data_IF_677962930986
#
_entry.id   IF_677962930986
#
_cell.length_a   1.000
_cell.length_b   1.000
_cell.length_c   1.000
_cell.angle_alpha   90.00
_cell.angle_beta   90.00
_cell.angle_gamma   90.00
#
_symmetry.space_group_name_H-M   'P 1'
#
loop_
_entity.id
_entity.type
_entity.pdbx_description
1 polymer ?
#
# COMPACT_ATOMS: atom_id res chain seq x y z
N UNK A 1 76.44 -33.96 77.63
CA UNK A 1 76.20 -32.60 77.73
C UNK A 1 75.46 -32.45 76.70
N UNK A 2 75.76 -32.61 75.45
CA UNK A 2 75.60 -32.61 73.80
C UNK A 2 74.33 -33.07 73.68
N UNK A 3 73.60 -34.48 73.57
CA UNK A 3 72.68 -34.72 73.92
C UNK A 3 71.23 -34.36 74.39
N UNK A 4 71.23 -33.51 75.46
CA UNK A 4 70.52 -33.08 76.27
C UNK A 4 70.04 -31.42 75.35
N UNK A 5 71.04 -31.02 74.84
CA UNK A 5 70.61 -29.43 74.38
C UNK A 5 70.05 -30.02 72.95
N UNK A 6 70.56 -31.35 72.44
CA UNK A 6 70.36 -31.45 70.98
C UNK A 6 68.86 -32.06 70.82
N UNK A 7 68.50 -32.30 71.95
CA UNK A 7 66.97 -32.68 72.21
C UNK A 7 65.77 -31.61 72.66
N UNK A 8 66.23 -30.77 73.02
CA UNK A 8 65.88 -28.70 73.25
C UNK A 8 65.55 -28.27 71.75
N UNK A 9 66.79 -28.79 71.01
CA UNK A 9 66.27 -28.26 69.51
C UNK A 9 65.54 -28.94 69.07
N UNK A 10 65.42 -30.02 68.81
CA UNK A 10 64.22 -30.77 68.18
C UNK A 10 63.00 -30.23 68.77
N UNK A 11 62.64 -30.16 70.03
CA UNK A 11 61.37 -29.84 70.20
C UNK A 11 61.19 -28.27 69.72
N UNK A 12 62.32 -27.53 70.09
CA UNK A 12 62.12 -26.09 69.82
C UNK A 12 61.43 -25.83 68.38
N UNK A 13 61.84 -26.66 67.30
CA UNK A 13 61.92 -26.75 65.76
C UNK A 13 60.51 -27.64 65.70
N UNK A 14 60.47 -28.56 66.61
CA UNK A 14 59.04 -28.74 66.37
C UNK A 14 57.91 -27.58 67.15
N UNK A 15 58.30 -27.09 67.88
CA UNK A 15 56.81 -25.87 68.46
C UNK A 15 57.02 -24.66 67.21
N UNK A 16 57.96 -24.56 66.84
CA UNK A 16 58.03 -23.37 65.98
C UNK A 16 57.42 -23.82 64.46
N UNK A 17 57.70 -25.22 63.92
CA UNK A 17 56.72 -25.34 62.89
C UNK A 17 55.42 -25.66 63.27
N UNK A 18 55.11 -26.62 64.28
CA UNK A 18 53.40 -26.34 64.61
C UNK A 18 52.76 -25.09 64.54
N UNK A 19 53.86 -23.66 64.98
CA UNK A 19 52.46 -22.53 65.69
C UNK A 19 52.97 -21.42 63.99
N UNK A 20 53.53 -22.17 62.79
CA UNK A 20 53.49 -21.69 61.57
C UNK A 20 52.71 -22.21 61.05
N UNK A 21 52.44 -23.48 61.19
CA UNK A 21 51.35 -24.28 60.63
C UNK A 21 49.96 -23.83 60.75
N UNK A 22 49.85 -23.79 62.08
CA UNK A 22 48.54 -23.44 62.95
C UNK A 22 48.32 -21.75 62.67
N UNK A 23 49.19 -20.72 62.66
CA UNK A 23 49.11 -19.51 62.09
C UNK A 23 48.66 -19.50 60.85
N UNK A 24 49.27 -20.06 59.66
CA UNK A 24 48.94 -20.19 58.14
C UNK A 24 47.26 -20.75 58.13
N UNK A 25 47.11 -21.80 59.14
CA UNK A 25 45.71 -22.52 59.19
C UNK A 25 44.59 -21.25 58.92
N UNK A 26 44.85 -20.40 60.27
CA UNK A 26 44.09 -19.88 60.83
C UNK A 26 43.90 -18.38 59.88
N UNK A 27 45.26 -17.83 59.45
CA UNK A 27 44.72 -16.64 58.66
C UNK A 27 44.31 -17.37 56.95
N UNK A 28 44.39 -18.50 56.31
CA UNK A 28 43.64 -19.13 55.62
C UNK A 28 42.57 -19.21 55.60
N UNK A 29 41.65 -20.06 56.87
CA UNK A 29 40.36 -19.56 57.36
C UNK A 29 39.84 -18.34 57.58
N UNK A 30 40.75 -17.38 57.88
CA UNK A 30 40.14 -15.87 58.10
C UNK A 30 39.76 -14.94 56.45
N UNK A 31 40.68 -15.70 55.72
CA UNK A 31 40.77 -14.74 54.46
C UNK A 31 39.43 -15.37 53.49
N UNK A 32 39.26 -16.61 53.74
CA UNK A 32 38.30 -17.83 53.43
C UNK A 32 36.94 -17.39 53.73
N UNK A 33 36.82 -16.71 54.94
CA UNK A 33 35.41 -16.14 55.69
C UNK A 33 35.31 -14.93 55.25
N UNK A 34 36.42 -13.77 54.99
CA UNK A 34 36.16 -13.07 54.27
C UNK A 34 35.86 -12.91 52.77
N UNK A 35 35.49 -13.97 52.15
CA UNK A 35 35.01 -13.76 50.39
C UNK A 35 33.88 -13.84 50.76
N UNK A 36 33.18 -12.79 49.72
CA UNK A 36 31.84 -12.38 50.05
C UNK A 36 31.16 -14.22 49.39
N UNK A 37 30.31 -14.91 49.69
CA UNK A 37 29.56 -15.39 48.83
C UNK A 37 29.55 -15.22 47.73
N UNK A 38 29.62 -16.54 46.85
CA UNK A 38 29.50 -16.41 45.44
C UNK A 38 28.13 -15.54 45.14
N UNK A 39 28.30 -14.48 44.65
CA UNK A 39 26.84 -14.31 44.16
C UNK A 39 26.41 -14.10 43.34
N UNK A 40 25.51 -15.69 43.19
CA UNK A 40 24.40 -16.21 42.44
C UNK A 40 23.83 -15.14 42.17
N UNK A 41 24.21 -14.59 40.77
CA UNK A 41 23.73 -13.87 39.95
C UNK A 41 22.28 -14.23 39.34
N UNK A 42 20.96 -14.32 40.32
CA UNK A 42 20.22 -14.81 39.76
C UNK A 42 20.12 -14.37 38.41
N UNK A 43 20.46 -15.11 37.10
CA UNK A 43 19.98 -14.49 36.34
C UNK A 43 18.27 -14.72 35.95
N UNK A 44 17.68 -13.45 36.23
CA UNK A 44 16.44 -12.77 35.87
C UNK A 44 16.28 -13.72 34.41
N UNK A 45 15.26 -15.16 34.90
CA UNK A 45 15.23 -15.04 33.35
C UNK A 45 14.18 -14.50 32.85
N UNK A 46 14.79 -13.38 31.73
CA UNK A 46 14.00 -12.42 31.23
C UNK A 46 12.97 -13.59 30.13
N UNK A 47 11.72 -13.29 30.71
CA UNK A 47 10.79 -13.82 29.93
C UNK A 47 10.70 -12.79 28.65
N UNK A 48 10.87 -13.75 27.19
CA UNK A 48 10.90 -13.38 26.26
C UNK A 48 9.15 -13.64 25.57
N UNK A 49 8.51 -12.52 25.06
CA UNK A 49 7.45 -12.63 24.43
C UNK A 49 8.01 -12.02 22.62
N UNK A 50 7.52 -12.48 21.72
CA UNK A 50 7.35 -12.27 20.26
C UNK A 50 6.67 -11.34 20.23
N UNK A 51 6.80 -9.96 19.56
CA UNK A 51 6.75 -8.64 19.28
C UNK A 51 6.68 -8.61 18.12
N UNK A 52 5.60 -8.22 16.95
CA UNK A 52 5.64 -7.76 15.96
C UNK A 52 6.32 -6.79 15.02
N UNK A 53 7.52 -6.79 14.57
CA UNK A 53 8.56 -5.85 14.42
C UNK A 53 8.44 -5.33 12.49
N UNK A 54 8.71 -4.26 12.07
CA UNK A 54 9.00 -3.88 11.06
C UNK A 54 10.40 -4.50 10.22
N UNK A 55 10.65 -4.98 9.00
CA UNK A 55 11.58 -5.48 8.46
C UNK A 55 11.99 -3.99 7.14
N UNK A 56 12.53 -3.49 7.87
CA UNK A 56 13.75 -2.31 7.43
C UNK A 56 12.27 -1.24 7.13
N UNK A 57 13.16 0.00 6.54
CA UNK A 57 12.37 1.48 6.54
C UNK A 57 10.89 1.42 5.87
N UNK A 58 10.03 1.56 6.59
CA UNK A 58 8.64 1.69 6.13
C UNK A 58 8.28 3.11 5.67
N UNK A 59 8.10 4.14 4.98
CA UNK A 59 7.39 5.25 4.98
C UNK A 59 5.84 5.60 5.04
N UNK A 60 5.20 6.69 5.51
CA UNK A 60 4.43 6.68 5.69
C UNK A 60 3.42 6.58 4.34
N UNK A 61 2.17 6.20 4.04
CA UNK A 61 1.68 5.74 2.74
C UNK A 61 1.74 4.65 2.00
N UNK A 62 3.13 3.89 2.64
CA UNK A 62 3.22 2.16 2.61
C UNK A 62 2.30 1.33 2.59
N UNK A 63 1.95 0.72 2.03
CA UNK A 63 1.50 -0.69 2.18
C UNK A 63 2.22 -1.82 2.32
N UNK A 64 2.05 -2.22 4.12
CA UNK A 64 2.44 -3.49 4.42
C UNK A 64 2.34 -4.61 4.00
N UNK A 65 3.44 -5.31 3.56
CA UNK A 65 3.23 -6.61 2.60
C UNK A 65 3.70 -7.67 4.14
N UNK A 66 3.40 -9.08 3.36
CA UNK A 66 4.42 -10.25 4.80
C UNK A 66 6.28 -9.85 4.47
N UNK A 67 6.80 -9.61 3.96
CA UNK A 67 8.10 -9.59 3.47
C UNK A 67 8.72 -8.05 4.99
N UNK A 68 7.57 -7.41 5.01
CA UNK A 68 7.79 -6.33 5.92
C UNK A 68 7.57 -6.40 7.36
N UNK A 69 7.55 -7.11 7.70
CA UNK A 69 7.28 -8.07 9.01
C UNK A 69 7.91 -9.32 9.45
N UNK A 70 8.29 -9.54 10.49
CA UNK A 70 8.60 -10.73 11.42
C UNK A 70 8.57 -10.31 13.10
N UNK A 71 8.38 -11.58 13.66
CA UNK A 71 8.41 -11.72 14.93
C UNK A 71 9.82 -11.72 15.76
N UNK A 72 9.81 -11.05 16.83
CA UNK A 72 10.99 -10.57 17.26
C UNK A 72 11.17 -10.73 18.75
N UNK A 73 11.76 -11.03 19.12
CA UNK A 73 11.88 -11.47 20.59
C UNK A 73 11.72 -10.43 21.80
N UNK A 74 11.16 -9.96 22.39
CA UNK A 74 11.11 -8.53 23.34
C UNK A 74 10.90 -8.93 24.86
N UNK A 75 12.02 -8.59 25.89
CA UNK A 75 11.59 -8.47 26.85
C UNK A 75 10.49 -7.96 27.51
N UNK A 76 9.64 -9.35 28.34
CA UNK A 76 8.25 -9.00 28.85
C UNK A 76 8.01 -7.44 29.36
N UNK A 77 8.96 -7.10 30.36
CA UNK A 77 8.91 -5.72 30.76
C UNK A 77 8.86 -4.24 30.27
N UNK A 78 9.38 -4.43 29.08
CA UNK A 78 9.72 -3.52 27.69
C UNK A 78 8.67 -3.20 26.84
N UNK A 79 7.02 -4.07 27.08
CA UNK A 79 6.32 -4.50 25.97
C UNK A 79 5.36 -3.06 26.28
N UNK A 80 4.97 -2.72 25.22
CA UNK A 80 3.92 -1.34 25.55
C UNK A 80 2.36 -1.94 25.20
N UNK A 81 1.39 -1.27 25.78
CA UNK A 81 0.29 -2.19 25.44
C UNK A 81 -0.06 -1.64 24.54
N UNK A 82 -0.02 -1.04 23.45
CA UNK A 82 -0.19 -1.23 21.70
C UNK A 82 0.72 -2.03 21.03
N UNK A 83 1.53 -2.70 21.59
CA UNK A 83 2.38 -3.37 20.76
C UNK A 83 1.97 -4.79 20.13
N UNK A 84 1.75 -4.99 19.20
CA UNK A 84 1.09 -6.26 18.48
C UNK A 84 2.33 -7.81 19.14
N UNK A 85 1.55 -8.31 20.14
CA UNK A 85 2.34 -8.98 20.95
C UNK A 85 1.49 -11.02 20.25
N UNK A 86 2.83 -11.69 19.71
CA UNK A 86 1.96 -12.86 19.24
C UNK A 86 1.51 -13.81 20.43
N UNK A 87 0.36 -14.33 19.62
CA UNK A 87 -1.32 -14.57 20.63
C UNK A 87 -2.01 -14.15 20.73
N UNK A 88 -2.05 -12.25 20.73
CA UNK A 88 -3.19 -11.32 20.70
C UNK A 88 -3.32 -10.55 19.27
N UNK A 89 -2.39 -10.82 18.78
CA UNK A 89 -2.74 -10.49 17.14
C UNK A 89 -2.01 -11.78 16.12
N UNK A 90 -2.42 -10.99 14.98
CA UNK A 90 -1.87 -12.14 14.34
C UNK A 90 -1.05 -11.29 12.71
N UNK A 91 -0.27 -12.03 12.15
CA UNK A 91 0.80 -11.27 11.13
C UNK A 91 -0.32 -10.79 10.05
N UNK A 92 -1.17 -12.00 10.27
CA UNK A 92 -2.20 -11.61 8.97
C UNK A 92 -2.90 -10.49 8.90
N UNK A 93 -3.17 -10.03 9.70
CA UNK A 93 -4.31 -9.25 10.37
C UNK A 93 -3.59 -7.51 9.74
N UNK A 94 -1.97 -7.42 9.78
CA UNK A 94 -1.43 -6.12 9.50
C UNK A 94 -1.34 -6.15 7.80
N UNK A 95 -1.41 -7.26 7.23
CA UNK A 95 -1.02 -7.37 5.57
C UNK A 95 -2.21 -6.55 4.94
N UNK A 96 -1.55 -5.35 3.88
CA UNK A 96 -2.83 -4.93 3.60
C UNK A 96 -2.84 -3.35 4.42
N UNK A 97 -2.14 -3.37 5.61
CA UNK A 97 -2.59 -2.18 6.24
C UNK A 97 -1.51 -1.33 6.02
N UNK A 98 -1.78 0.24 6.06
CA UNK A 98 -1.15 1.41 5.47
C UNK A 98 -0.17 1.86 6.75
N UNK A 99 0.93 2.07 6.72
CA UNK A 99 1.97 3.41 7.50
C UNK A 99 0.91 4.64 7.91
N UNK A 100 0.89 5.16 8.92
CA UNK A 100 0.32 6.38 9.38
C UNK A 100 1.69 7.36 9.69
N UNK A 101 2.62 6.65 10.26
CA UNK A 101 4.10 7.54 10.12
C UNK A 101 5.00 6.47 10.29
N UNK A 102 6.01 6.75 9.40
CA UNK A 102 6.83 6.24 9.17
C UNK A 102 7.53 5.56 10.39
N UNK A 103 8.30 4.28 10.02
CA UNK A 103 8.81 3.10 11.04
C UNK A 103 10.12 2.85 10.58
N UNK A 104 10.59 2.30 11.30
CA UNK A 104 12.30 2.05 11.50
C UNK A 104 12.63 0.65 11.30
N UNK A 105 13.54 -0.13 10.56
CA UNK A 105 13.82 -1.42 10.63
C UNK A 105 13.59 -1.93 12.02
N UNK A 106 13.15 -2.72 12.73
CA UNK A 106 13.11 -3.29 14.06
C UNK A 106 12.05 -2.28 15.15
N UNK A 107 11.76 -1.39 14.45
CA UNK A 107 10.38 -0.77 14.89
C UNK A 107 9.19 -1.49 15.63
N UNK A 108 8.79 -1.67 16.53
CA UNK A 108 7.65 -2.19 17.20
C UNK A 108 6.43 -2.05 16.04
N UNK A 109 5.56 -2.82 15.65
CA UNK A 109 4.00 -2.69 15.14
C UNK A 109 3.27 -2.23 16.08
N UNK A 110 2.69 -1.06 16.33
CA UNK A 110 1.13 -0.93 16.96
C UNK A 110 -0.24 0.29 16.38
N UNK A 111 -0.68 0.33 16.71
CA UNK A 111 -2.09 0.60 16.39
C UNK A 111 -2.05 2.17 15.67
N UNK A 112 -1.18 2.55 16.57
CA UNK A 112 -1.18 3.93 16.74
C UNK A 112 0.05 4.51 15.07
N UNK A 113 0.46 3.33 15.02
CA UNK A 113 1.74 3.53 13.75
C UNK A 113 1.27 2.97 12.25
N UNK A 114 0.62 1.94 12.04
CA UNK A 114 -0.18 1.31 11.21
C UNK A 114 -2.01 1.27 11.37
N UNK A 115 -2.64 1.68 10.02
CA UNK A 115 -4.16 1.81 9.86
C UNK A 115 -4.41 0.41 8.90
N UNK A 116 -5.39 -0.97 9.41
CA UNK A 116 -5.52 -2.00 8.77
C UNK A 116 -6.69 -1.62 7.71
N UNK A 117 -7.08 -1.90 6.92
CA UNK A 117 -8.10 -2.23 5.92
C UNK A 117 -9.54 -1.86 6.75
N UNK A 118 -9.87 -0.96 6.94
CA UNK A 118 -11.44 -1.36 7.09
C UNK A 118 -11.41 -0.50 8.42
N UNK A 119 -10.34 0.05 8.80
CA UNK A 119 -10.15 1.14 9.96
C UNK A 119 -10.56 2.37 9.80
N UNK A 120 -11.22 3.66 11.02
CA UNK A 120 -10.86 4.85 10.43
C UNK A 120 -9.74 5.25 10.39
N UNK A 121 -9.62 6.09 9.35
CA UNK A 121 -8.63 7.14 8.74
C UNK A 121 -7.83 6.00 7.60
N UNK A 122 -8.26 4.69 6.94
CA UNK A 122 -7.33 3.84 6.68
C UNK A 122 -7.08 5.20 5.02
N UNK A 123 -8.26 5.14 4.61
CA UNK A 123 -8.36 5.96 2.99
C UNK A 123 -7.54 7.27 3.22
N UNK A 124 -7.46 8.36 4.26
CA UNK A 124 -6.59 8.69 4.53
C UNK A 124 -5.21 8.93 5.10
N UNK A 125 -4.29 7.20 4.86
CA UNK A 125 -3.43 7.09 5.60
C UNK A 125 -2.84 6.64 4.23
N UNK A 126 -3.31 6.61 3.28
CA UNK A 126 -3.29 5.46 1.86
C UNK A 126 -2.62 6.87 0.69
N UNK A 127 -3.37 7.91 1.19
CA UNK A 127 -3.36 9.48 0.57
C UNK A 127 -1.64 9.54 0.62
N UNK A 128 -1.51 9.90 -0.70
CA UNK A 128 -0.30 11.23 -0.81
C UNK A 128 -0.63 12.47 -0.33
N UNK A 129 0.07 13.49 0.76
CA UNK A 129 0.03 14.40 1.20
C UNK A 129 -0.65 15.45 -0.02
N UNK A 130 -1.82 15.80 0.40
CA UNK A 130 -2.33 16.67 -0.22
C UNK A 130 -3.57 16.43 -1.93
N UNK A 131 -3.56 15.58 -1.72
CA UNK A 131 -4.33 14.65 -2.61
C UNK A 131 -5.52 14.32 -1.82
N UNK A 132 -6.20 13.61 -2.56
CA UNK A 132 -7.82 13.22 -2.27
C UNK A 132 -8.16 12.09 -2.80
N UNK A 133 -9.36 11.38 -2.36
CA UNK A 133 -9.69 10.28 -2.32
C UNK A 133 -11.63 10.64 -2.72
N UNK A 134 -11.63 10.13 -4.73
CA UNK A 134 -12.88 10.60 -4.63
C UNK A 134 -13.14 9.33 -5.54
N UNK A 135 -14.20 8.69 -5.17
CA UNK A 135 -15.34 7.22 -5.91
C UNK A 135 -16.24 8.19 -6.97
N UNK A 136 -16.05 7.08 -8.02
CA UNK A 136 -16.47 7.44 -9.52
C UNK A 136 -17.22 6.10 -9.33
N UNK A 137 -18.37 5.62 -10.18
CA UNK A 137 -18.99 4.89 -10.92
C UNK A 137 -18.22 3.87 -11.75
N UNK A 138 -18.08 2.87 -11.60
CA UNK A 138 -17.59 1.92 -12.88
C UNK A 138 -18.35 1.00 -13.38
N UNK A 139 -18.64 0.84 -14.96
CA UNK A 139 -19.45 0.10 -15.51
C UNK A 139 -19.16 -1.17 -15.91
N UNK A 140 -19.80 -2.53 -15.32
CA UNK A 140 -18.99 -4.03 -15.61
C UNK A 140 -18.61 -3.60 -17.18
N UNK A 141 -19.72 -3.17 -18.21
CA UNK A 141 -19.07 -3.17 -19.68
C UNK A 141 -17.38 -2.09 -20.01
N UNK A 142 -16.74 -1.80 -19.14
CA UNK A 142 -15.50 -1.61 -19.30
C UNK A 142 -14.41 -2.58 -19.24
N UNK A 143 -14.66 -4.06 -19.02
CA UNK A 143 -13.78 -5.13 -19.42
C UNK A 143 -12.61 -4.86 -18.29
N UNK A 144 -12.58 -4.39 -17.29
CA UNK A 144 -11.81 -3.95 -16.34
C UNK A 144 -12.38 -4.68 -14.89
N UNK A 145 -13.71 -4.67 -14.97
CA UNK A 145 -14.48 -4.96 -13.40
C UNK A 145 -14.20 -6.49 -12.71
N UNK A 146 -13.48 -6.55 -12.46
CA UNK A 146 -12.40 -7.36 -11.81
C UNK A 146 -10.77 -7.45 -12.02
N UNK A 147 -10.77 -6.93 -12.74
CA UNK A 147 -8.83 -6.55 -13.02
C UNK A 147 -7.97 -5.81 -12.47
N UNK A 148 -9.20 -4.61 -11.74
CA UNK A 148 -8.45 -3.40 -11.29
C UNK A 148 -8.35 -3.64 -9.71
N UNK A 149 -6.86 -3.74 -9.08
CA UNK A 149 -6.79 -3.85 -7.96
C UNK A 149 -6.30 -2.26 -6.89
N UNK A 150 -6.13 -2.06 -5.87
CA UNK A 150 -5.81 -1.14 -5.56
C UNK A 150 -3.84 -0.77 -5.98
N UNK A 151 -3.18 0.45 -6.16
CA UNK A 151 -1.91 0.37 -6.56
C UNK A 151 -2.31 0.69 -8.04
N UNK A 152 -3.22 -0.07 -8.81
CA UNK A 152 -2.95 -0.14 -10.22
C UNK A 152 -3.18 1.64 -10.38
N UNK A 153 -2.65 2.14 -11.77
CA UNK A 153 -3.14 3.24 -12.66
C UNK A 153 -4.05 2.94 -13.67
N UNK A 154 -4.97 3.84 -13.49
CA UNK A 154 -5.96 4.09 -14.65
C UNK A 154 -5.94 5.35 -15.34
N UNK A 155 -6.45 5.41 -16.69
CA UNK A 155 -6.34 6.67 -17.01
C UNK A 155 -8.66 6.91 -17.34
N UNK A 156 -9.15 7.65 -17.03
CA UNK A 156 -10.23 8.63 -16.97
C UNK A 156 -10.83 9.03 -18.27
N UNK A 157 -11.85 8.41 -19.09
CA UNK A 157 -12.18 8.35 -19.81
C UNK A 157 -13.64 8.75 -19.60
N UNK A 158 -13.89 10.14 -20.14
CA UNK A 158 -15.43 10.44 -20.35
C UNK A 158 -16.13 10.15 -21.94
N UNK A 159 -17.09 9.85 -21.62
CA UNK A 159 -18.59 9.30 -23.14
C UNK A 159 -19.52 10.33 -22.61
N UNK A 160 -19.60 11.45 -23.43
CA UNK A 160 -20.89 12.34 -23.55
C UNK A 160 -21.32 12.52 -24.83
N UNK A 161 -22.96 12.49 -24.98
CA UNK A 161 -23.56 13.15 -25.75
C UNK A 161 -23.92 14.73 -25.95
N UNK A 162 -23.51 15.05 -27.20
CA UNK A 162 -23.57 16.37 -27.41
C UNK A 162 -24.79 16.41 -28.68
N UNK A 163 -25.33 17.38 -28.28
CA UNK A 163 -27.11 17.85 -29.24
C UNK A 163 -26.09 18.67 -30.05
N UNK A 164 -26.03 18.39 -31.24
CA UNK A 164 -25.13 19.39 -32.12
C UNK A 164 -26.53 20.00 -33.14
N UNK A 165 -26.42 21.44 -32.90
CA UNK A 165 -27.48 22.77 -33.88
C UNK A 165 -26.87 22.38 -35.44
N UNK A 166 -27.48 21.80 -36.17
CA UNK A 166 -27.13 22.85 -37.48
C UNK A 166 -27.76 23.84 -37.62
N UNK A 167 -27.36 25.01 -37.78
CA UNK A 167 -27.75 25.75 -38.54
C UNK A 167 -28.62 25.77 -39.82
N UNK A 168 -30.06 25.84 -39.72
CA UNK A 168 -31.01 26.22 -40.66
C UNK A 168 -31.44 24.99 -40.80
N UNK A 169 -31.63 23.97 -39.75
CA UNK A 169 -32.40 22.60 -39.97
C UNK A 169 -32.51 22.25 -38.28
N UNK A 170 -33.69 22.14 -38.01
CA UNK A 170 -33.59 20.89 -36.63
C UNK A 170 -33.89 19.83 -37.09
N UNK A 171 -33.00 19.23 -37.22
CA UNK A 171 -32.28 18.14 -37.03
C UNK A 171 -31.62 17.67 -35.63
N UNK A 172 -32.03 17.44 -34.29
CA UNK A 172 -31.54 16.97 -33.60
C UNK A 172 -30.62 15.96 -34.13
N UNK A 173 -29.57 15.85 -33.97
CA UNK A 173 -28.50 14.52 -34.52
C UNK A 173 -27.72 14.37 -33.13
N UNK A 174 -28.15 13.72 -32.18
CA UNK A 174 -27.43 13.77 -30.78
C UNK A 174 -25.98 12.66 -31.31
N UNK A 175 -24.81 13.28 -31.09
CA UNK A 175 -23.38 12.55 -31.42
C UNK A 175 -22.90 12.44 -29.82
N UNK A 176 -21.80 11.26 -30.26
CA UNK A 176 -21.40 10.72 -29.17
C UNK A 176 -20.04 11.25 -29.11
N UNK A 177 -19.41 11.72 -28.35
CA UNK A 177 -17.77 11.94 -28.34
C UNK A 177 -17.10 10.79 -27.12
N UNK A 178 -16.34 10.49 -27.17
CA UNK A 178 -15.54 10.14 -25.86
C UNK A 178 -14.28 10.76 -26.25
N UNK A 179 -13.55 11.49 -25.13
CA UNK A 179 -11.64 11.49 -24.26
C UNK A 179 -11.41 11.48 -23.18
N UNK A 180 -9.99 10.81 -23.26
CA UNK A 180 -9.67 11.03 -21.99
C UNK A 180 -9.33 12.05 -21.26
N UNK A 181 -9.99 12.10 -19.86
CA UNK A 181 -10.01 13.85 -19.23
C UNK A 181 -8.48 13.90 -18.38
N UNK A 182 -8.17 12.44 -17.59
CA UNK A 182 -7.21 12.08 -16.63
C UNK A 182 -6.35 10.90 -16.89
N UNK A 183 -5.15 11.17 -16.93
CA UNK A 183 -4.26 9.92 -17.32
C UNK A 183 -3.23 9.39 -15.68
N UNK A 184 -3.07 8.37 -15.88
CA UNK A 184 -1.97 7.67 -14.39
C UNK A 184 -2.77 8.12 -13.35
N UNK A 185 -3.66 8.20 -13.31
CA UNK A 185 -4.65 8.12 -11.86
C UNK A 185 -4.27 6.58 -11.05
N UNK A 186 -3.85 6.91 -9.64
CA UNK A 186 -3.72 5.58 -8.92
C UNK A 186 -4.96 5.29 -8.37
N UNK A 187 -5.96 3.94 -8.39
CA UNK A 187 -6.64 3.50 -8.03
C UNK A 187 -6.14 3.19 -6.39
N UNK A 188 -7.40 3.48 -5.28
CA UNK A 188 -6.81 3.54 -3.96
C UNK A 188 -7.78 2.45 -3.66
N UNK A 189 -9.45 2.10 -4.03
CA UNK A 189 -9.93 1.01 -3.16
C UNK A 189 -10.64 0.69 -4.34
N UNK A 190 -11.39 -0.77 -4.96
CA UNK A 190 -12.64 -0.69 -5.73
C UNK A 190 -13.37 -1.89 -4.55
N UNK A 191 -14.87 -1.66 -4.93
CA UNK A 191 -16.26 -2.48 -4.09
C UNK A 191 -16.34 -3.44 -4.70
N UNK A 192 -15.27 -4.07 -4.17
CA UNK A 192 -14.95 -5.79 -4.48
C UNK A 192 -15.79 -6.43 -4.02
N UNK A 193 -16.80 -6.60 -3.61
CA UNK A 193 -17.64 -8.03 -3.08
C UNK A 193 -17.24 -9.26 -2.91
N UNK A 194 -16.81 -9.74 -2.50
CA UNK A 194 -16.68 -11.51 -2.65
C UNK A 194 -17.90 -11.96 -1.46
N UNK A 195 -19.16 -12.29 -2.62
CA UNK A 195 -20.24 -12.95 -1.68
C UNK A 195 -19.59 -14.68 -1.27
N UNK A 196 -19.02 -14.77 -0.12
CA UNK A 196 -18.07 -16.23 0.46
C UNK A 196 -19.44 -17.39 0.08
N UNK A 197 -20.50 -17.22 -0.39
CA UNK A 197 -22.11 -17.82 -0.08
C UNK A 197 -21.61 -18.81 -1.72
N UNK A 198 -21.37 -17.67 -2.51
CA UNK A 198 -21.52 -18.04 -3.89
C UNK A 198 -20.70 -18.47 -5.17
N UNK A 199 -19.27 -17.97 -4.74
CA UNK A 199 -17.78 -17.79 -5.36
C UNK A 199 -18.26 -17.23 -7.00
N UNK A 200 -19.13 -16.53 -6.72
CA UNK A 200 -19.38 -15.32 -8.21
C UNK A 200 -18.72 -14.43 -7.68
N UNK A 201 -17.98 -14.20 -8.24
CA UNK A 201 -16.76 -12.37 -8.38
C UNK A 201 -17.48 -11.18 -8.74
N UNK A 202 -18.28 -10.56 -7.90
CA UNK A 202 -19.30 -9.73 -7.97
C UNK A 202 -18.01 -8.32 -8.93
N UNK A 203 -18.75 -7.90 -10.07
CA UNK A 203 -18.13 -7.09 -10.70
C UNK A 203 -18.00 -5.87 -9.50
N UNK A 204 -17.09 -5.10 -9.69
CA UNK A 204 -16.92 -3.82 -9.27
C UNK A 204 -17.88 -2.43 -10.12
N UNK A 205 -18.35 -1.91 -8.74
CA UNK A 205 -19.43 -1.52 -9.17
C UNK A 205 -19.01 0.24 -9.07
N UNK A 206 -17.85 0.49 -8.20
CA UNK A 206 -16.83 1.44 -8.17
C UNK A 206 -15.81 1.22 -7.79
N UNK A 207 -14.75 2.55 -7.77
CA UNK A 207 -13.77 2.80 -7.77
C UNK A 207 -13.40 3.96 -7.20
N UNK A 208 -12.11 4.47 -6.17
CA UNK A 208 -12.24 5.22 -5.56
C UNK A 208 -10.76 4.94 -5.59
N UNK A 209 -10.28 6.89 -6.29
CA UNK A 209 -9.38 7.15 -7.07
C UNK A 209 -8.75 8.29 -6.25
N UNK A 210 -7.32 8.23 -6.50
CA UNK A 210 -6.60 9.38 -5.73
C UNK A 210 -6.15 10.29 -6.78
N UNK A 211 -6.30 11.61 -6.67
CA UNK A 211 -6.48 12.44 -7.34
C UNK A 211 -5.73 14.03 -6.50
N UNK A 212 -5.26 15.33 -7.51
CA UNK A 212 -5.33 15.96 -6.64
C UNK A 212 -6.70 17.25 -6.62
N UNK A 213 -6.78 18.13 -6.03
CA UNK A 213 -7.77 19.10 -5.84
C UNK A 213 -8.45 19.25 -6.85
N UNK A 214 -7.30 19.96 -7.75
CA UNK A 214 -7.78 20.52 -9.15
C UNK A 214 -9.14 19.06 -9.91
N UNK A 215 -7.83 18.13 -10.06
CA UNK A 215 -8.68 16.67 -10.33
C UNK A 215 -10.24 16.27 -10.04
N UNK A 216 -10.03 16.18 -8.52
CA UNK A 216 -11.22 15.84 -8.13
C UNK A 216 -12.24 16.70 -8.78
N UNK A 217 -12.58 18.21 -9.03
CA UNK A 217 -13.31 19.66 -9.10
C UNK A 217 -13.36 18.82 -10.66
N UNK A 218 -12.40 18.10 -11.82
CA UNK A 218 -13.05 17.60 -12.88
C UNK A 218 -13.79 16.74 -13.15
N UNK A 219 -13.52 15.68 -11.75
CA UNK A 219 -14.43 14.67 -11.55
C UNK A 219 -15.77 14.68 -11.53
N UNK A 220 -15.89 15.75 -10.71
CA UNK A 220 -17.07 16.15 -10.18
C UNK A 220 -18.21 16.51 -11.52
N UNK A 221 -17.54 17.93 -12.12
CA UNK A 221 -18.17 18.17 -13.57
C UNK A 221 -18.37 16.58 -14.41
N UNK A 222 -17.09 16.02 -14.78
CA UNK A 222 -17.40 14.83 -15.77
C UNK A 222 -18.77 13.89 -15.34
N UNK A 223 -18.97 13.80 -14.49
CA UNK A 223 -19.77 12.74 -13.78
C UNK A 223 -21.08 13.25 -13.86
N UNK A 224 -21.46 14.40 -14.07
CA UNK A 224 -22.67 15.17 -14.43
C UNK A 224 -22.94 15.08 -15.96
N UNK A 225 -21.58 15.55 -16.84
CA UNK A 225 -21.66 15.60 -18.20
C UNK A 225 -22.23 14.55 -19.00
N UNK A 226 -21.80 13.34 -18.35
CA UNK A 226 -21.69 11.42 -18.77
C UNK A 226 -21.06 10.58 -18.27
N UNK A 227 -20.98 9.49 -18.97
CA UNK A 227 -20.42 8.25 -18.57
C UNK A 227 -18.81 8.21 -18.10
N UNK A 228 -18.55 8.26 -16.97
CA UNK A 228 -16.85 7.59 -17.16
C UNK A 228 -16.81 6.22 -16.87
N UNK A 229 -15.52 5.82 -17.49
CA UNK A 229 -15.37 4.34 -18.25
C UNK A 229 -13.73 4.77 -17.58
N UNK A 230 -12.55 3.44 -16.78
CA UNK A 230 -12.63 3.15 -16.50
C UNK A 230 -10.81 2.62 -17.76
N UNK A 231 -9.74 3.18 -18.29
CA UNK A 231 -8.57 2.48 -18.51
C UNK A 231 -7.34 2.23 -17.67
N UNK A 232 -7.32 0.60 -17.81
CA UNK A 232 -6.03 0.53 -17.32
C UNK A 232 -4.75 0.36 -17.94
N UNK A 233 -3.83 0.97 -17.53
CA UNK A 233 -2.47 0.82 -17.68
C UNK A 233 -1.35 0.04 -17.50
N UNK A 234 -0.60 0.05 -18.01
CA UNK A 234 0.24 -1.24 -18.19
C UNK A 234 1.83 -0.85 -17.05
N UNK A 235 2.15 -2.16 -16.31
CA UNK A 235 2.96 -1.76 -15.43
C UNK A 235 4.52 -1.76 -16.08
N UNK A 236 4.73 -2.11 -16.94
CA UNK A 236 5.97 -1.59 -17.93
C UNK A 236 5.49 -0.34 -18.31
N UNK A 237 6.86 0.61 -17.55
CA UNK A 237 6.93 1.80 -17.90
C UNK A 237 8.33 1.82 -18.87
N UNK A 238 8.32 0.68 -19.81
CA UNK A 238 8.73 1.16 -21.25
C UNK A 238 9.03 2.83 -22.06
N UNK A 239 9.76 3.59 -21.52
CA UNK A 239 10.14 4.21 -22.33
C UNK A 239 9.05 4.99 -23.79
N UNK A 240 8.21 5.49 -23.39
CA UNK A 240 7.67 6.92 -24.51
C UNK A 240 6.01 6.87 -23.68
N UNK A 241 6.01 8.11 -22.97
CA UNK A 241 4.89 8.41 -22.31
C UNK A 241 4.40 8.86 -23.91
N UNK A 242 3.49 8.27 -24.36
CA UNK A 242 2.49 8.43 -25.51
C UNK A 242 1.90 9.74 -25.17
N UNK A 243 1.99 10.54 -25.39
CA UNK A 243 1.42 11.98 -25.34
C UNK A 243 0.27 11.84 -25.62
N UNK A 244 -0.78 11.76 -25.06
CA UNK A 244 -2.31 11.62 -25.43
C UNK A 244 -2.33 13.11 -26.28
N UNK A 245 -2.11 13.47 -26.91
CA UNK A 245 -2.96 14.41 -27.43
C UNK A 245 -4.35 14.56 -26.92
N UNK A 246 -4.64 15.65 -26.81
CA UNK A 246 -5.96 16.26 -26.46
C UNK A 246 -7.11 15.83 -26.99
N UNK A 247 -6.93 14.64 -27.62
CA UNK A 247 -7.65 14.10 -29.09
C UNK A 247 -9.18 13.28 -28.52
N UNK A 248 -10.00 14.04 -28.88
CA UNK A 248 -11.80 13.34 -28.69
C UNK A 248 -11.45 12.28 -30.02
N UNK A 249 -12.63 11.33 -29.77
CA UNK A 249 -13.07 10.40 -30.77
C UNK A 249 -14.37 10.82 -30.79
N UNK A 250 -14.81 10.98 -31.99
CA UNK A 250 -16.54 11.26 -32.41
C UNK A 250 -17.25 9.33 -32.77
N UNK A 251 -18.35 9.88 -32.62
CA UNK A 251 -19.24 7.92 -33.04
C UNK A 251 -18.79 7.42 -34.56
N UNK A 252 -18.81 8.63 -35.58
CA UNK A 252 -18.31 8.74 -36.69
C UNK A 252 -17.04 8.15 -36.91
N UNK A 253 -15.78 8.29 -36.15
CA UNK A 253 -14.43 7.52 -35.74
C UNK A 253 -14.63 6.63 -35.42
N UNK A 254 -14.95 6.24 -34.35
CA UNK A 254 -14.94 4.80 -33.57
C UNK A 254 -16.19 3.54 -34.74
N UNK A 255 -16.88 4.22 -35.37
CA UNK A 255 -18.01 3.43 -36.30
C UNK A 255 -17.84 3.72 -38.01
N UNK A 256 -17.56 2.99 -38.45
CA UNK A 256 -17.38 3.21 -39.88
C UNK A 256 -18.52 3.01 -40.80
N UNK A 257 -19.90 2.27 -39.94
CA UNK A 257 -21.15 2.35 -40.52
C UNK A 257 -21.92 4.14 -40.35
N UNK A 258 -21.35 4.29 -39.35
CA UNK A 258 -21.56 5.93 -39.07
C UNK A 258 -21.04 6.62 -40.14
N UNK A 259 -19.85 6.70 -40.59
CA UNK A 259 -19.53 7.41 -41.64
C UNK A 259 -20.30 7.74 -43.02
N UNK A 260 -20.38 6.16 -43.55
CA UNK A 260 -21.23 6.09 -44.61
C UNK A 260 -22.38 6.45 -44.52
N UNK A 261 -22.97 6.97 -43.44
CA UNK A 261 -24.40 7.89 -43.72
C UNK A 261 -24.24 9.31 -43.44
N UNK A 262 -23.13 9.85 -43.71
CA UNK A 262 -22.99 11.42 -43.60
C UNK A 262 -22.50 12.07 -44.76
N UNK A 263 -21.87 11.37 -46.05
CA UNK A 263 -21.38 11.52 -46.92
C UNK A 263 -22.28 11.40 -47.77
N UNK A 264 -23.51 12.52 -48.10
CA UNK A 264 -24.02 12.72 -49.20
C UNK A 264 -23.44 13.13 -49.98
N UNK A 265 -23.19 12.51 -51.51
CA UNK A 265 -22.29 13.34 -51.89
C UNK A 265 -23.31 13.83 -52.69
N UNK A 266 -23.56 15.70 -52.53
CA UNK A 266 -23.79 16.55 -53.24
C UNK A 266 -23.06 16.55 -54.65
N UNK A 267 -23.82 16.59 -55.24
CA UNK A 267 -23.23 16.94 -56.70
C UNK A 267 -23.74 18.08 -57.51
N UNK A 268 -22.98 18.85 -57.52
CA UNK A 268 -23.64 20.18 -58.13
C UNK A 268 -23.62 20.28 -59.53
N UNK A 269 -24.87 19.84 -60.32
CA UNK A 269 -25.08 19.75 -61.47
C UNK A 269 -24.78 21.81 -62.33
N UNK A 270 -24.19 21.94 -63.00
CA UNK A 270 -24.57 23.81 -63.39
C UNK A 270 -25.06 23.29 -64.89
N UNK A 271 -26.22 23.75 -65.13
CA UNK A 271 -26.53 23.68 -67.01
C UNK A 271 -27.24 24.88 -67.10
N UNK A 272 -25.98 26.19 -67.74
CA UNK A 272 -25.78 26.87 -68.25
C UNK A 272 -25.87 27.95 -66.83
N UNK A 273 -26.89 29.17 -66.45
CA UNK A 273 -26.63 29.83 -65.41
C UNK A 273 -26.89 29.55 -64.24
N UNK A 274 -28.06 28.46 -64.69
CA UNK A 274 -28.85 26.95 -62.73
C UNK A 274 -27.66 25.90 -62.62
N UNK A 275 -27.82 26.56 -61.16
CA UNK A 275 -27.29 25.84 -60.43
C UNK A 275 -28.15 24.89 -59.37
N UNK A 276 -28.18 23.38 -60.10
CA UNK A 276 -28.85 22.57 -59.43
C UNK A 276 -28.22 21.60 -58.32
N UNK A 277 -28.41 21.61 -57.02
CA UNK A 277 -27.90 20.46 -55.99
C UNK A 277 -28.61 19.46 -56.19
N UNK A 278 -28.03 18.01 -56.93
CA UNK A 278 -28.84 16.84 -56.45
C UNK A 278 -28.17 16.12 -55.26
N UNK A 279 -28.95 15.53 -54.65
CA UNK A 279 -28.17 14.37 -53.16
C UNK A 279 -28.59 13.46 -53.49
N UNK A 280 -27.47 12.39 -53.49
CA UNK A 280 -27.29 11.27 -54.15
C UNK A 280 -27.28 10.27 -52.88
N UNK A 281 -28.27 9.97 -52.63
CA UNK A 281 -28.83 9.13 -51.15
C UNK A 281 -28.16 7.47 -51.50
N UNK A 282 -26.48 7.01 -51.70
CA UNK A 282 -26.24 5.90 -51.64
C UNK A 282 -27.24 4.96 -51.42
N UNK A 283 -27.55 4.13 -53.08
CA UNK A 283 -28.21 2.90 -52.91
C UNK A 283 -27.15 2.21 -52.45
N UNK A 284 -27.22 1.30 -51.50
CA UNK A 284 -26.51 0.22 -50.75
C UNK A 284 -26.81 -1.06 -51.53
N UNK A 285 -26.94 -2.08 -52.09
CA UNK A 285 -26.49 -3.26 -52.35
C UNK A 285 -26.02 -3.89 -51.57
#
# INVERSE_FOLDING_TARGET
>A
MLMRRLGFLMIAVLISTGTVIGARSWLQSQLAAREPPPVQATQAVIENRMVLVATGDLPAGQFVRPDNLHWQAWPEGSIAENYVVEGKGKLEDYVGAVVRSGLTNGEPISDGRVVRPGDRGFMAAVLTPGNRAVTVPVTPSSGLAGFVFPGDRVDVILTMTIQADKEGEKVERERRASETVLTGIRVLATDQRADDQKREVMVAKTATLEVTPKQAEIIAVISEIGKISLSLRSLAQDGEQVTVANTHTWDNDAARLLRAHGTGRKVSVMRGSERKDVDFAGIAQ
#
